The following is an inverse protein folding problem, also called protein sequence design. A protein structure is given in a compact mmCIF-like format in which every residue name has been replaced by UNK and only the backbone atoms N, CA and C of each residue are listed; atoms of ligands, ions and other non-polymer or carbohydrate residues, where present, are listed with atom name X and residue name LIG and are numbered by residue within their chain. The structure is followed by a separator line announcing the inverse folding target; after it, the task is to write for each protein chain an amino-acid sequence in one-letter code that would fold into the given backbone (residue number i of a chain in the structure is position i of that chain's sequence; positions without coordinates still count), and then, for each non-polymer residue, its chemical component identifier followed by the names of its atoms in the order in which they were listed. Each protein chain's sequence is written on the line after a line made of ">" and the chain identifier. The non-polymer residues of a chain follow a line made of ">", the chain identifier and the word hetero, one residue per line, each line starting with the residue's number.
data_IF_708816418692
#
_entry.id   IF_708816418692
#
_cell.length_a   1.000
_cell.length_b   1.000
_cell.length_c   1.000
_cell.angle_alpha   90.00
_cell.angle_beta   90.00
_cell.angle_gamma   90.00
#
_symmetry.space_group_name_H-M   'P 1'
#
loop_
_entity.id
_entity.type
_entity.pdbx_description
1 polymer ?
#
# COMPACT_ATOMS: atom_id res chain seq x y z
N UNK A 1 -9.29 -18.70 -45.22
CA UNK A 1 -9.80 -18.43 -43.62
C UNK A 1 -9.22 -18.94 -42.08
N UNK A 2 -7.84 -19.07 -42.75
CA UNK A 2 -7.24 -20.18 -41.89
C UNK A 2 -6.36 -18.32 -41.20
N UNK A 3 -5.90 -17.28 -41.83
CA UNK A 3 -5.36 -16.43 -41.50
C UNK A 3 -6.30 -15.34 -40.84
N UNK A 4 -7.32 -15.38 -40.96
CA UNK A 4 -8.39 -14.56 -40.13
C UNK A 4 -8.82 -14.67 -38.56
N UNK A 5 -8.89 -16.43 -38.73
CA UNK A 5 -8.50 -17.37 -37.44
C UNK A 5 -7.15 -17.12 -36.54
N UNK A 6 -6.19 -16.95 -37.24
CA UNK A 6 -5.32 -16.91 -36.66
C UNK A 6 -4.89 -15.10 -36.13
N UNK A 7 -5.44 -14.29 -36.56
CA UNK A 7 -5.63 -12.83 -36.41
C UNK A 7 -6.42 -12.35 -35.28
N UNK A 8 -7.51 -13.28 -35.72
CA UNK A 8 -8.19 -13.16 -34.31
C UNK A 8 -7.95 -14.13 -32.64
N UNK A 9 -7.23 -15.35 -32.93
CA UNK A 9 -6.66 -15.89 -31.96
C UNK A 9 -5.34 -14.91 -31.35
N UNK A 10 -4.45 -14.26 -32.19
CA UNK A 10 -3.80 -13.39 -31.72
C UNK A 10 -4.23 -11.91 -31.23
N UNK A 11 -5.43 -11.35 -31.38
CA UNK A 11 -6.13 -10.23 -30.90
C UNK A 11 -6.58 -11.08 -29.18
N UNK A 12 -6.92 -12.11 -28.88
CA UNK A 12 -7.33 -12.35 -27.95
C UNK A 12 -6.28 -12.80 -27.13
N UNK A 13 -5.24 -13.50 -27.64
CA UNK A 13 -4.43 -13.70 -26.61
C UNK A 13 -3.61 -12.24 -25.95
N UNK A 14 -3.27 -11.21 -26.86
CA UNK A 14 -2.79 -10.19 -26.63
C UNK A 14 -3.65 -9.55 -25.72
N UNK A 15 -5.13 -9.48 -25.80
CA UNK A 15 -5.59 -8.83 -24.85
C UNK A 15 -5.89 -9.78 -23.42
N UNK A 16 -5.60 -10.94 -22.95
CA UNK A 16 -6.29 -11.58 -22.17
C UNK A 16 -4.48 -11.86 -21.73
N UNK A 17 -3.57 -11.79 -22.26
CA UNK A 17 -2.16 -11.39 -21.44
C UNK A 17 -1.77 -10.18 -21.23
N UNK A 18 -2.65 -8.84 -21.68
CA UNK A 18 -2.20 -7.85 -21.39
C UNK A 18 -3.08 -7.70 -20.03
N UNK A 19 -4.56 -8.06 -19.82
CA UNK A 19 -4.82 -7.81 -18.77
C UNK A 19 -4.35 -8.56 -17.48
N UNK A 20 -4.23 -10.17 -17.89
CA UNK A 20 -3.32 -10.40 -16.69
C UNK A 20 -1.83 -9.69 -16.08
N UNK A 21 -0.87 -9.31 -17.24
CA UNK A 21 -0.26 -8.02 -16.67
C UNK A 21 -0.43 -7.14 -15.92
N UNK A 22 -1.30 -6.56 -16.60
CA UNK A 22 -2.37 -5.08 -15.94
C UNK A 22 -2.57 -4.89 -14.47
N UNK A 23 -3.13 -6.41 -14.14
CA UNK A 23 -3.98 -6.85 -12.71
C UNK A 23 -2.79 -7.34 -11.83
N UNK A 24 -1.56 -8.09 -13.02
CA UNK A 24 -0.70 -8.35 -11.49
C UNK A 24 0.43 -6.80 -11.42
N UNK A 25 0.60 -6.16 -12.28
CA UNK A 25 1.61 -5.04 -11.67
C UNK A 25 1.22 -4.03 -10.94
N UNK A 26 -0.20 -4.40 -10.62
CA UNK A 26 -1.03 -3.41 -9.74
C UNK A 26 -1.02 -4.17 -8.52
N UNK A 27 -0.63 -5.71 -8.22
CA UNK A 27 -1.08 -6.47 -7.02
C UNK A 27 0.52 -6.60 -6.58
N UNK A 28 1.51 -6.72 -7.26
CA UNK A 28 2.77 -7.25 -7.40
C UNK A 28 3.36 -6.01 -7.05
N UNK A 29 3.39 -4.52 -7.00
CA UNK A 29 3.89 -3.73 -6.52
C UNK A 29 3.28 -3.38 -5.07
N UNK A 30 2.20 -3.52 -4.38
CA UNK A 30 2.04 -3.83 -3.13
C UNK A 30 2.28 -5.06 -2.33
N UNK A 31 2.41 -5.96 -2.87
CA UNK A 31 2.42 -7.33 -2.36
C UNK A 31 3.95 -7.17 -2.12
N UNK A 32 5.03 -7.11 -2.69
CA UNK A 32 6.29 -6.67 -2.46
C UNK A 32 7.07 -5.86 -1.30
N UNK A 33 5.84 -4.72 -1.11
CA UNK A 33 6.23 -3.76 -0.01
C UNK A 33 5.63 -3.89 1.24
N UNK A 34 4.66 -4.54 1.28
CA UNK A 34 3.75 -5.11 2.07
C UNK A 34 3.85 -6.27 2.90
N UNK A 35 4.17 -6.68 4.64
CA UNK A 35 4.03 -7.95 4.84
C UNK A 35 2.71 -8.55 4.61
N UNK A 36 2.77 -9.35 3.48
CA UNK A 36 2.45 -10.38 2.79
C UNK A 36 2.86 -11.81 3.05
N UNK A 37 2.19 -12.78 3.39
CA UNK A 37 2.52 -14.44 3.42
C UNK A 37 3.32 -14.57 1.88
N UNK A 38 4.47 -15.11 2.04
CA UNK A 38 5.18 -15.20 0.88
C UNK A 38 6.25 -13.97 0.71
N UNK A 39 5.63 -12.58 1.00
CA UNK A 39 6.74 -11.41 0.31
C UNK A 39 7.96 -11.42 1.03
N UNK A 40 8.15 -11.59 2.18
CA UNK A 40 9.05 -11.57 3.09
C UNK A 40 10.50 -12.65 3.12
N UNK A 41 10.15 -13.70 2.44
CA UNK A 41 11.32 -14.35 2.35
C UNK A 41 12.89 -13.96 1.85
N UNK A 42 12.52 -12.90 0.61
CA UNK A 42 13.30 -12.74 -0.78
C UNK A 42 13.48 -11.15 -0.59
N UNK A 43 14.69 -10.53 -0.89
CA UNK A 43 15.35 -9.29 -1.36
C UNK A 43 14.47 -8.87 -2.62
N UNK A 44 13.43 -8.73 -2.22
CA UNK A 44 12.38 -8.38 -3.36
C UNK A 44 12.34 -6.23 -3.51
N UNK A 45 13.36 -5.78 -2.51
CA UNK A 45 13.06 -4.29 -2.50
C UNK A 45 13.64 -3.90 -3.85
N UNK A 46 14.43 -3.89 -4.66
CA UNK A 46 14.82 -3.65 -5.74
C UNK A 46 13.64 -3.76 -6.85
N UNK A 47 13.19 -4.67 -7.07
CA UNK A 47 11.61 -4.64 -7.82
C UNK A 47 11.13 -3.92 -7.63
N UNK A 48 10.76 -3.60 -6.28
CA UNK A 48 9.36 -2.89 -5.44
C UNK A 48 9.76 -1.80 -5.96
N UNK A 49 10.86 -1.33 -6.03
CA UNK A 49 11.17 -0.10 -5.98
C UNK A 49 11.03 0.65 -7.59
N UNK A 50 12.05 -0.27 -8.41
CA UNK A 50 11.80 -0.44 -9.89
C UNK A 50 10.05 -0.11 -10.56
N UNK A 51 9.25 -0.55 -9.78
CA UNK A 51 8.21 -1.50 -10.12
C UNK A 51 7.19 -0.11 -9.72
N UNK A 52 7.48 0.35 -8.54
CA UNK A 52 6.66 1.68 -8.16
C UNK A 52 7.21 2.80 -8.87
N UNK A 53 8.47 3.15 -9.45
CA UNK A 53 8.94 4.10 -9.83
C UNK A 53 8.49 4.65 -11.55
N UNK A 54 8.41 2.90 -11.97
CA UNK A 54 7.85 2.90 -13.03
C UNK A 54 6.51 2.64 -13.35
N UNK A 55 5.54 2.53 -12.57
CA UNK A 55 4.01 2.03 -12.49
C UNK A 55 3.54 2.64 -13.62
N UNK A 56 3.61 4.23 -13.90
CA UNK A 56 2.64 5.02 -14.41
C UNK A 56 2.88 4.45 -16.20
N UNK A 57 4.52 4.48 -16.20
CA UNK A 57 4.57 4.27 -18.27
C UNK A 57 4.34 2.53 -17.89
N UNK A 58 4.32 1.84 -17.09
CA UNK A 58 3.81 0.36 -17.69
C UNK A 58 2.35 0.46 -17.63
N UNK A 59 1.51 1.02 -16.83
CA UNK A 59 0.22 1.27 -16.84
C UNK A 59 -0.56 1.67 -18.19
N UNK A 60 0.46 2.73 -18.89
CA UNK A 60 0.15 3.46 -20.40
C UNK A 60 0.58 2.18 -21.37
N UNK A 61 1.48 1.93 -21.24
CA UNK A 61 2.03 0.80 -22.12
C UNK A 61 1.04 -0.26 -22.18
N UNK A 62 0.69 -0.69 -21.18
CA UNK A 62 -0.35 -2.09 -21.25
C UNK A 62 -1.86 -1.81 -21.85
N UNK A 63 -2.30 -0.44 -21.16
CA UNK A 63 -3.61 0.19 -21.36
C UNK A 63 -3.49 0.23 -23.01
N UNK A 64 -2.88 0.64 -23.70
CA UNK A 64 -2.30 1.12 -25.12
C UNK A 64 -2.13 -0.20 -25.99
N UNK A 65 -1.66 -1.70 -25.59
CA UNK A 65 -1.24 -2.66 -25.83
C UNK A 65 -2.88 -3.04 -25.99
N UNK A 66 -3.32 -3.16 -24.86
CA UNK A 66 -5.20 -3.45 -24.84
C UNK A 66 -5.83 -2.42 -25.62
N UNK A 67 -5.92 -1.69 -25.89
CA UNK A 67 -6.99 -1.04 -26.38
C UNK A 67 -7.36 -1.49 -27.37
N UNK A 68 -6.54 -1.42 -28.81
CA UNK A 68 -6.85 -1.85 -30.14
C UNK A 68 -7.29 -3.45 -30.11
N UNK A 69 -7.29 -4.52 -29.39
CA UNK A 69 -7.92 -5.72 -29.52
C UNK A 69 -9.48 -5.65 -28.61
N UNK A 70 -9.73 -4.99 -27.62
CA UNK A 70 -10.53 -4.05 -27.00
C UNK A 70 -11.68 -3.40 -27.38
N UNK A 71 -10.95 -2.02 -28.42
CA UNK A 71 -11.99 -1.77 -28.95
C UNK A 71 -12.41 -2.47 -30.87
N UNK A 72 -11.49 -3.35 -31.12
CA UNK A 72 -12.19 -4.39 -32.52
C UNK A 72 -13.32 -5.35 -31.69
N UNK A 73 -13.09 -6.07 -30.35
CA UNK A 73 -14.20 -6.43 -29.77
C UNK A 73 -15.22 -5.74 -29.48
N UNK A 74 -15.55 -4.98 -29.05
CA UNK A 74 -16.46 -3.41 -29.06
C UNK A 74 -17.24 -3.42 -30.07
N UNK A 75 -16.54 -2.93 -31.36
CA UNK A 75 -17.01 -2.63 -32.30
C UNK A 75 -17.87 -4.02 -33.35
N UNK A 76 -16.91 -4.78 -33.26
CA UNK A 76 -17.67 -5.82 -33.92
C UNK A 76 -18.02 -7.13 -33.61
N UNK A 77 -17.43 -7.06 -32.03
CA UNK A 77 -18.18 -8.21 -31.42
C UNK A 77 -19.32 -8.53 -31.09
N UNK A 78 -19.98 -9.73 -30.54
CA UNK A 78 -21.29 -10.27 -30.27
C UNK A 78 -21.45 -9.47 -28.73
N UNK A 79 -22.59 -9.52 -28.47
CA UNK A 79 -22.95 -8.60 -27.57
C UNK A 79 -22.51 -9.29 -26.23
N UNK A 80 -22.38 -10.19 -25.87
CA UNK A 80 -21.98 -11.05 -24.45
C UNK A 80 -20.59 -10.62 -24.10
N UNK A 81 -19.60 -10.74 -25.18
CA UNK A 81 -18.39 -10.01 -25.39
C UNK A 81 -17.94 -8.77 -24.78
N UNK A 82 -18.68 -7.85 -25.23
CA UNK A 82 -19.10 -6.04 -25.11
C UNK A 82 -19.34 -6.48 -23.55
N UNK A 83 -20.34 -6.84 -23.03
CA UNK A 83 -20.79 -7.20 -21.70
C UNK A 83 -19.54 -7.53 -21.04
N UNK A 84 -18.52 -8.79 -21.32
CA UNK A 84 -17.47 -8.85 -20.95
C UNK A 84 -16.47 -8.22 -20.36
N UNK A 85 -15.89 -7.06 -21.66
CA UNK A 85 -15.22 -6.32 -21.39
C UNK A 85 -15.30 -5.09 -20.64
N UNK A 86 -16.56 -4.40 -20.47
CA UNK A 86 -17.21 -4.00 -19.97
C UNK A 86 -16.93 -4.55 -18.37
N UNK A 87 -17.70 -5.30 -18.19
CA UNK A 87 -17.80 -5.89 -16.54
C UNK A 87 -15.65 -6.01 -16.17
N UNK A 88 -14.96 -6.36 -17.10
CA UNK A 88 -13.87 -6.52 -16.89
C UNK A 88 -13.14 -5.33 -16.68
N UNK A 89 -13.27 -4.00 -17.41
CA UNK A 89 -12.86 -2.61 -17.29
C UNK A 89 -13.20 -1.91 -16.20
N UNK A 90 -14.99 -2.01 -15.93
CA UNK A 90 -15.32 -1.44 -14.37
C UNK A 90 -14.35 -2.86 -13.45
N UNK A 91 -14.43 -3.38 -13.13
CA UNK A 91 -13.59 -4.44 -12.04
C UNK A 91 -12.22 -3.93 -11.97
N UNK A 92 -11.34 -3.74 -13.26
CA UNK A 92 -10.08 -2.81 -13.08
C UNK A 92 -9.84 -1.46 -12.39
N UNK A 93 -10.80 -0.56 -12.75
CA UNK A 93 -11.31 0.42 -11.94
C UNK A 93 -11.46 0.14 -10.63
N UNK A 94 -11.96 -0.53 -10.19
CA UNK A 94 -12.28 -1.14 -8.67
C UNK A 94 -10.58 -1.84 -8.27
N UNK A 95 -9.92 -2.62 -8.71
CA UNK A 95 -9.11 -3.25 -8.33
C UNK A 95 -7.83 -1.92 -8.41
N UNK A 96 -7.56 -0.72 -9.49
CA UNK A 96 -7.38 0.34 -9.74
C UNK A 96 -6.74 1.28 -8.03
N UNK A 97 -8.21 1.46 -8.07
CA UNK A 97 -8.81 2.44 -6.67
C UNK A 97 -8.18 1.71 -5.74
N UNK A 98 -8.34 0.29 -5.19
CA UNK A 98 -8.00 -0.11 -4.42
C UNK A 98 -6.65 -0.29 -4.09
N UNK A 99 -5.61 -0.56 -5.12
CA UNK A 99 -4.31 -0.57 -4.79
C UNK A 99 -3.39 0.46 -5.14
N UNK A 100 -4.06 2.00 -5.01
CA UNK A 100 -3.70 3.20 -5.91
C UNK A 100 -3.69 3.89 -4.88
N UNK A 101 -5.19 3.73 -3.71
CA UNK A 101 -5.77 4.68 -2.93
C UNK A 101 -5.94 4.19 -1.33
N UNK A 102 -5.85 2.85 -1.39
CA UNK A 102 -6.52 1.94 -0.20
C UNK A 102 -5.29 1.51 0.28
N UNK A 103 -4.86 0.44 -0.28
CA UNK A 103 -3.79 -0.55 0.07
C UNK A 103 -2.54 -0.11 -0.47
N UNK A 104 -2.00 1.31 -0.36
CA UNK A 104 -0.73 1.59 -0.19
C UNK A 104 -0.10 1.69 0.77
N UNK A 105 1.46 1.73 0.98
CA UNK A 105 2.14 1.62 2.87
C UNK A 105 1.70 3.32 2.96
N UNK A 106 2.43 4.32 2.23
CA UNK A 106 2.12 5.66 2.69
C UNK A 106 0.68 5.62 3.25
N UNK A 107 -0.47 4.86 3.02
CA UNK A 107 -1.55 5.43 3.12
C UNK A 107 -2.36 4.35 4.58
N UNK A 108 -1.62 3.85 4.46
CA UNK A 108 -1.73 2.71 5.87
C UNK A 108 -1.05 3.15 6.89
N UNK A 109 -0.02 4.04 6.54
CA UNK A 109 1.05 4.54 8.01
C UNK A 109 0.64 5.76 8.31
N UNK A 110 -0.37 6.46 8.07
CA UNK A 110 -0.57 7.67 7.96
C UNK A 110 -0.26 8.36 9.54
N UNK A 111 0.13 9.12 9.83
CA UNK A 111 0.76 9.88 11.19
C UNK A 111 -0.57 10.43 11.96
N UNK A 112 -0.57 9.91 13.29
CA UNK A 112 -1.66 10.31 14.08
C UNK A 112 -1.22 12.21 14.17
N UNK A 113 -2.39 12.93 13.83
CA UNK A 113 -2.45 14.30 13.95
C UNK A 113 -2.76 14.65 15.27
N UNK A 114 -3.82 14.50 15.59
CA UNK A 114 -4.21 14.49 17.31
C UNK A 114 -3.92 13.64 18.57
N UNK A 115 -3.17 14.48 19.50
CA UNK A 115 -2.86 13.26 20.81
C UNK A 115 -3.60 14.26 21.46
N UNK A 116 -4.87 13.36 21.85
CA UNK A 116 -5.65 14.05 23.18
C UNK A 116 -5.33 12.58 24.18
N UNK A 117 -4.37 13.43 25.12
CA UNK A 117 -4.09 12.67 26.20
C UNK A 117 -5.10 12.97 27.72
N UNK A 118 -5.74 12.07 28.36
CA UNK A 118 -6.69 11.82 29.52
C UNK A 118 -5.71 11.32 30.61
N UNK A 119 -5.77 11.98 31.87
CA UNK A 119 -5.56 11.80 33.57
C UNK A 119 -5.91 10.79 33.30
N UNK A 120 -5.30 9.90 34.42
CA UNK A 120 -5.89 8.69 35.12
C UNK A 120 -7.77 8.10 35.27
N UNK A 121 -8.06 9.56 35.84
CA UNK A 121 -9.54 9.90 36.29
C UNK A 121 -10.39 9.64 35.00
N UNK A 122 -10.48 10.09 33.95
CA UNK A 122 -10.80 10.76 32.90
C UNK A 122 -10.43 9.78 31.71
N UNK A 123 -9.54 8.77 31.96
CA UNK A 123 -9.60 7.76 31.17
C UNK A 123 -10.38 6.94 30.77
N UNK A 124 -10.93 6.94 29.33
CA UNK A 124 -11.91 5.92 28.90
C UNK A 124 -11.72 4.62 28.24
N UNK A 125 -10.44 4.22 28.28
CA UNK A 125 -9.59 3.34 27.75
C UNK A 125 -9.72 2.22 28.69
N UNK A 126 -10.45 0.95 28.74
CA UNK A 126 -10.04 -0.23 30.09
C UNK A 126 -8.60 -0.16 30.34
N UNK A 127 -8.54 -0.64 31.65
CA UNK A 127 -7.31 -0.60 32.22
C UNK A 127 -6.76 -1.74 32.06
N UNK A 128 -7.38 -3.35 31.65
CA UNK A 128 -6.93 -4.34 30.63
C UNK A 128 -6.31 -4.24 29.54
N UNK A 129 -6.57 -3.21 28.79
CA UNK A 129 -6.05 -2.75 27.98
C UNK A 129 -4.27 -3.04 27.76
N UNK A 130 -3.47 -3.42 26.79
CA UNK A 130 -2.16 -3.49 26.81
C UNK A 130 -2.06 -1.97 25.81
N UNK A 131 -0.85 -1.25 26.71
CA UNK A 131 0.17 -0.39 26.74
C UNK A 131 1.34 -0.16 26.21
N UNK A 132 1.64 0.68 25.41
CA UNK A 132 3.22 1.35 25.46
C UNK A 132 3.21 2.34 26.76
N UNK A 133 3.60 2.12 28.13
CA UNK A 133 4.26 3.04 28.74
C UNK A 133 5.77 3.58 28.46
N UNK A 134 5.94 5.23 28.42
CA UNK A 134 7.06 5.32 28.91
C UNK A 134 6.55 6.78 29.76
N UNK A 135 8.23 6.55 30.83
CA UNK A 135 8.18 7.52 31.64
C UNK A 135 9.84 7.66 31.58
N UNK A 136 9.38 9.38 31.66
CA UNK A 136 10.96 10.56 31.87
C UNK A 136 10.65 11.45 32.16
N UNK A 137 11.85 12.46 32.78
CA UNK A 137 12.02 13.37 33.45
C UNK A 137 10.66 13.78 34.25
N UNK A 138 10.23 12.55 35.28
CA UNK A 138 8.91 12.82 35.94
C UNK A 138 7.49 12.88 35.33
N UNK A 139 7.61 12.57 33.35
CA UNK A 139 6.41 12.69 33.21
C UNK A 139 6.47 11.67 32.31
N UNK A 140 4.91 11.15 32.95
CA UNK A 140 4.57 9.49 32.40
C UNK A 140 3.32 9.09 31.22
N UNK A 141 3.88 8.77 30.10
CA UNK A 141 2.47 8.60 29.24
C UNK A 141 2.18 7.24 29.20
N UNK A 142 0.89 6.79 28.37
CA UNK A 142 0.74 5.37 28.25
C UNK A 142 -0.10 5.83 26.38
N UNK A 143 0.24 4.59 25.72
CA UNK A 143 -0.01 4.51 24.75
C UNK A 143 -0.87 3.62 24.15
N UNK A 144 -1.85 3.24 24.14
CA UNK A 144 -2.89 1.97 23.82
C UNK A 144 -2.44 1.42 22.70
N UNK A 145 -2.16 -0.10 22.62
CA UNK A 145 -1.61 -0.76 21.35
C UNK A 145 -3.05 -0.29 20.31
N UNK A 146 -4.12 -0.58 21.11
CA UNK A 146 -5.08 -0.72 19.81
C UNK A 146 -5.15 0.66 19.06
N UNK A 147 -4.97 1.68 19.72
CA UNK A 147 -5.04 3.39 18.79
C UNK A 147 -2.98 3.24 18.07
N UNK A 148 -2.04 2.88 18.31
CA UNK A 148 -1.21 2.65 18.16
C UNK A 148 -0.58 1.65 16.81
N UNK A 149 -1.44 0.77 17.39
CA UNK A 149 -1.75 -0.42 15.61
C UNK A 149 -2.12 -0.07 14.72
N UNK A 150 -3.27 0.95 14.51
CA UNK A 150 -3.40 2.02 13.58
C UNK A 150 -2.34 2.50 12.79
N UNK A 151 -1.99 3.02 13.35
CA UNK A 151 -0.91 4.46 13.07
C UNK A 151 0.44 3.89 13.00
N UNK A 152 1.62 2.76 13.41
CA UNK A 152 2.12 2.02 13.85
C UNK A 152 2.96 3.24 14.52
N UNK A 153 3.09 4.52 14.16
CA UNK A 153 4.22 5.49 14.71
C UNK A 153 3.53 6.62 15.32
N UNK A 154 3.48 7.09 17.01
CA UNK A 154 3.68 8.70 17.41
C UNK A 154 4.29 9.20 17.75
N UNK A 155 4.82 10.38 17.05
CA UNK A 155 5.92 11.67 17.38
C UNK A 155 5.14 12.69 18.74
N UNK A 156 5.82 12.31 19.53
CA UNK A 156 5.20 13.30 20.66
C UNK A 156 6.34 14.03 21.80
N UNK A 157 6.35 15.00 22.78
CA UNK A 157 7.25 15.30 23.64
C UNK A 157 6.67 14.46 24.61
N UNK A 158 7.99 14.31 25.78
CA UNK A 158 7.59 13.69 27.02
C UNK A 158 8.40 14.19 28.20
N UNK A 159 7.97 15.08 29.03
CA UNK A 159 9.53 15.77 30.22
C UNK A 159 10.41 16.61 28.78
N UNK A 160 9.80 17.25 28.16
CA UNK A 160 10.50 18.23 27.21
C UNK A 160 11.55 17.51 26.21
N UNK A 161 11.73 16.03 26.03
CA UNK A 161 12.44 15.21 25.21
C UNK A 161 11.09 14.62 23.96
N UNK A 162 11.78 15.36 23.11
CA UNK A 162 10.88 14.39 21.80
C UNK A 162 10.84 13.27 21.57
N UNK A 163 9.78 12.39 21.59
CA UNK A 163 10.16 11.17 21.29
C UNK A 163 9.42 10.74 20.06
N UNK A 164 9.75 9.35 19.95
CA UNK A 164 9.12 8.69 18.27
C UNK A 164 8.53 7.31 19.07
N UNK A 165 7.54 6.85 19.27
CA UNK A 165 6.74 5.28 19.58
C UNK A 165 6.25 4.87 18.50
N UNK A 166 6.85 3.73 18.41
CA UNK A 166 6.56 2.36 17.36
C UNK A 166 5.71 1.22 17.84
N UNK A 167 4.89 0.75 17.23
CA UNK A 167 4.32 -0.65 17.45
C UNK A 167 4.72 -0.83 16.02
N UNK A 168 4.38 -2.28 16.25
CA UNK A 168 4.62 -3.35 15.41
C UNK A 168 3.47 -4.18 15.33
N UNK A 169 2.48 -4.25 14.60
CA UNK A 169 1.31 -4.99 15.17
C UNK A 169 1.63 -6.82 14.77
N UNK A 170 2.31 -7.21 13.71
CA UNK A 170 3.02 -8.44 12.86
C UNK A 170 3.75 -9.27 13.99
N UNK A 171 5.11 -8.23 14.59
CA UNK A 171 5.41 -8.44 15.59
C UNK A 171 5.26 -8.55 16.90
N UNK A 172 4.39 -7.87 17.14
CA UNK A 172 4.07 -7.72 18.87
C UNK A 172 4.99 -6.86 19.54
N UNK A 173 5.57 -5.67 19.18
CA UNK A 173 7.02 -5.06 19.53
C UNK A 173 6.47 -3.55 19.21
N UNK A 174 6.26 -3.14 20.33
CA UNK A 174 7.19 -1.98 20.91
C UNK A 174 8.24 -1.08 21.21
N UNK A 175 8.59 0.14 20.23
CA UNK A 175 9.33 0.73 20.78
C UNK A 175 9.64 2.07 21.14
N UNK A 176 10.55 3.30 22.00
CA UNK A 176 10.25 4.26 22.00
C UNK A 176 11.93 4.43 22.11
N UNK A 177 11.64 5.14 20.93
CA UNK A 177 12.99 6.28 20.23
C UNK A 177 13.31 8.10 21.25
N UNK A 178 14.16 8.10 22.26
CA UNK A 178 14.08 9.49 22.51
C UNK A 178 15.22 10.59 21.20
N UNK A 179 14.69 10.73 20.75
CA UNK A 179 15.60 12.31 19.94
C UNK A 179 16.43 12.98 20.81
N UNK A 180 17.71 12.67 21.29
CA UNK A 180 18.69 13.46 21.42
C UNK A 180 19.18 14.61 20.33
N UNK A 181 19.43 14.30 19.19
CA UNK A 181 20.05 15.01 17.64
C UNK A 181 19.15 15.81 16.64
N UNK A 182 19.33 16.91 16.48
CA UNK A 182 18.56 17.23 15.02
C UNK A 182 19.65 16.47 13.79
N UNK A 183 18.73 15.59 13.15
CA UNK A 183 20.18 14.42 12.24
C UNK A 183 19.64 15.80 11.08
N UNK A 184 20.33 16.34 10.00
CA UNK A 184 20.13 17.11 8.85
C UNK A 184 21.02 16.38 7.99
N UNK A 185 20.01 15.60 7.19
CA UNK A 185 19.84 14.80 5.93
C UNK A 185 20.75 15.39 4.83
N UNK A 186 22.21 15.34 4.53
CA UNK A 186 22.56 15.20 3.34
C UNK A 186 22.90 14.05 2.30
N UNK A 187 21.90 14.35 1.47
CA UNK A 187 22.42 12.91 0.23
C UNK A 187 23.97 12.63 0.22
N UNK A 188 24.34 12.02 0.45
CA UNK A 188 25.39 11.05 -0.27
C UNK A 188 25.65 11.63 -1.82
N UNK A 189 26.10 12.35 -2.22
CA UNK A 189 26.02 12.67 -3.98
C UNK A 189 26.81 11.67 -4.14
N UNK A 190 26.49 10.76 -4.45
CA UNK A 190 26.52 9.77 -6.02
C UNK A 190 25.74 9.78 -7.10
#
# INVERSE_FOLDING_TARGET
>A
MIEKAIHLIMKIFVLVVGLILLFAVEFLRVYFIMPFPGSQHNNTIGIAYWLTANIRWIRIILLLIISYPAISILQNGRTWKKILISIVVIFYGVVFYLFNFRFQANKIFYQAQNKNFADAKNNKIPTEKLIIGVAMDGEAKAYPIQLIGYHHQVRDTIGHTPVMITYCTVCRTGRAFALTSIINWKTLGL
#
